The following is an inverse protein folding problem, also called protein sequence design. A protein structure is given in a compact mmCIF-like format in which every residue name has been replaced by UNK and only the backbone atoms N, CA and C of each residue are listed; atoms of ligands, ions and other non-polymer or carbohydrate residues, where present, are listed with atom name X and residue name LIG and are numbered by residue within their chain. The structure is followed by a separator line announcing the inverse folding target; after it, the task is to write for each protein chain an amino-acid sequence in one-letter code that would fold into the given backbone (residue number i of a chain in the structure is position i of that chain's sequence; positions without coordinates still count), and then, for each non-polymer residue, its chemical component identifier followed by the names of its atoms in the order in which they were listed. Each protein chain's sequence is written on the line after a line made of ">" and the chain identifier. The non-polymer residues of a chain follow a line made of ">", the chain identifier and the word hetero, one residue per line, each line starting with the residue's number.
data_IF_254872698422
#
_entry.id   IF_254872698422
#
_cell.length_a   1.000
_cell.length_b   1.000
_cell.length_c   1.000
_cell.angle_alpha   90.00
_cell.angle_beta   90.00
_cell.angle_gamma   90.00
#
_symmetry.space_group_name_H-M   'P 1'
#
loop_
_entity.id
_entity.type
_entity.pdbx_description
1 polymer ?
#
# COMPACT_ATOMS: atom_id res chain seq x y z
N UNK A 1 -40.10 22.80 -24.42
CA UNK A 1 -39.64 21.36 -24.54
C UNK A 1 -40.71 20.48 -25.08
N UNK A 2 -42.07 21.89 -25.93
CA UNK A 2 -43.09 20.85 -26.31
C UNK A 2 -42.71 20.47 -27.66
N UNK A 3 -41.84 20.59 -28.44
CA UNK A 3 -41.26 20.10 -29.32
C UNK A 3 -39.97 18.85 -29.43
N UNK A 4 -39.47 18.46 -28.08
CA UNK A 4 -38.81 16.76 -28.10
C UNK A 4 -39.19 16.41 -28.64
N UNK A 5 -38.67 14.98 -28.66
CA UNK A 5 -39.48 13.63 -29.10
C UNK A 5 -38.86 12.31 -27.42
N UNK A 6 -38.62 13.36 -26.67
CA UNK A 6 -38.45 12.57 -25.35
C UNK A 6 -39.75 12.09 -24.74
N UNK A 7 -40.13 10.51 -24.32
CA UNK A 7 -41.03 10.36 -23.86
C UNK A 7 -41.73 11.64 -22.70
N UNK A 8 -42.96 10.94 -22.44
CA UNK A 8 -44.08 11.95 -21.41
C UNK A 8 -43.26 12.19 -20.03
N UNK A 9 -42.73 11.09 -19.41
CA UNK A 9 -42.25 11.46 -18.34
C UNK A 9 -40.75 11.70 -18.35
N UNK A 10 -40.19 12.08 -19.21
CA UNK A 10 -39.06 12.53 -19.30
C UNK A 10 -39.51 14.72 -19.48
N UNK A 11 -40.46 14.72 -19.81
CA UNK A 11 -41.03 15.98 -20.16
C UNK A 11 -41.89 16.24 -18.88
N UNK A 12 -42.21 15.53 -17.97
CA UNK A 12 -43.57 15.56 -17.13
C UNK A 12 -42.71 15.00 -15.56
N UNK A 13 -41.62 15.28 -15.80
CA UNK A 13 -41.01 14.63 -14.20
C UNK A 13 -41.53 15.00 -13.05
N UNK A 14 -41.60 13.90 -11.84
CA UNK A 14 -42.28 14.05 -10.87
C UNK A 14 -41.41 14.81 -9.66
N UNK A 15 -41.97 15.81 -9.41
CA UNK A 15 -41.02 16.59 -8.50
C UNK A 15 -41.16 15.99 -7.44
N UNK A 16 -39.83 15.65 -6.64
CA UNK A 16 -39.77 15.31 -5.14
C UNK A 16 -39.03 16.24 -4.39
N UNK A 17 -39.42 16.84 -3.13
CA UNK A 17 -38.59 17.70 -2.43
C UNK A 17 -37.53 17.11 -1.61
N UNK A 18 -36.58 17.66 -1.15
CA UNK A 18 -35.78 16.91 -0.05
C UNK A 18 -36.48 16.28 1.01
N UNK A 19 -36.36 14.99 0.66
CA UNK A 19 -37.18 13.99 2.00
C UNK A 19 -36.20 12.88 2.08
N UNK A 20 -36.85 12.09 2.82
CA UNK A 20 -36.38 10.62 2.51
C UNK A 20 -36.67 9.70 1.25
N UNK A 21 -37.37 9.80 0.77
CA UNK A 21 -38.14 9.23 -0.37
C UNK A 21 -37.22 9.11 -1.56
N UNK A 22 -36.92 10.70 -2.04
CA UNK A 22 -35.43 11.18 -2.38
C UNK A 22 -34.26 10.32 -1.82
N UNK A 23 -34.11 10.43 -0.87
CA UNK A 23 -32.92 9.78 -0.24
C UNK A 23 -33.00 8.28 -0.48
N UNK A 24 -33.90 7.61 -0.30
CA UNK A 24 -34.19 6.17 -0.48
C UNK A 24 -34.07 5.94 -2.46
N UNK A 25 -34.51 6.66 -3.23
CA UNK A 25 -34.18 6.62 -4.76
C UNK A 25 -32.98 6.54 -5.03
N UNK A 26 -32.30 7.54 -4.31
CA UNK A 26 -30.48 7.76 -4.67
C UNK A 26 -29.86 6.66 -4.28
N UNK A 27 -30.09 6.18 -3.00
CA UNK A 27 -29.79 5.11 -2.72
C UNK A 27 -29.60 3.97 -3.68
N UNK A 28 -30.73 3.88 -3.88
CA UNK A 28 -31.34 2.67 -4.98
C UNK A 28 -30.48 2.57 -6.57
N UNK A 29 -30.48 3.99 -7.01
CA UNK A 29 -29.70 3.91 -7.92
C UNK A 29 -28.02 3.99 -7.57
N UNK A 30 -28.01 4.41 -6.44
CA UNK A 30 -25.99 4.17 -6.06
C UNK A 30 -25.66 2.46 -5.94
N UNK A 31 -26.58 1.39 -5.81
CA UNK A 31 -26.69 0.48 -5.15
C UNK A 31 -26.92 -0.39 -7.06
N UNK A 32 -27.81 -0.03 -7.45
CA UNK A 32 -28.43 -0.65 -8.63
C UNK A 32 -26.82 -0.17 -9.56
N UNK A 33 -26.50 0.31 -9.50
CA UNK A 33 -25.49 0.41 -11.02
C UNK A 33 -24.00 0.90 -10.26
N UNK A 34 -23.47 -0.32 -8.74
CA UNK A 34 -22.62 -1.11 -8.56
C UNK A 34 -21.81 0.33 -8.06
N UNK A 35 -22.51 0.87 -7.03
CA UNK A 35 -21.69 2.41 -6.45
C UNK A 35 -21.77 3.57 -7.49
N UNK A 36 -22.85 3.77 -8.58
CA UNK A 36 -22.27 4.87 -9.21
C UNK A 36 -22.26 6.44 -8.54
N UNK A 37 -21.61 7.10 -9.36
CA UNK A 37 -20.99 8.52 -8.78
C UNK A 37 -22.44 9.36 -8.72
N UNK A 38 -22.09 10.36 -7.81
CA UNK A 38 -22.77 11.64 -8.42
C UNK A 38 -23.51 11.80 -9.36
N UNK A 39 -22.78 12.16 -10.64
CA UNK A 39 -23.51 12.49 -11.71
C UNK A 39 -24.08 11.41 -12.53
N UNK A 40 -23.73 10.09 -12.02
CA UNK A 40 -24.49 9.01 -12.93
C UNK A 40 -26.09 8.88 -12.29
N UNK A 41 -25.92 8.79 -10.50
CA UNK A 41 -27.53 9.39 -10.47
C UNK A 41 -28.04 9.92 -10.66
N UNK A 42 -27.20 11.51 -10.32
CA UNK A 42 -28.38 12.54 -11.40
C UNK A 42 -28.69 12.26 -12.29
N UNK A 43 -28.44 11.65 -13.79
CA UNK A 43 -28.79 11.46 -14.90
C UNK A 43 -30.01 10.53 -14.77
N UNK A 44 -29.62 9.43 -14.34
CA UNK A 44 -30.95 8.13 -13.61
C UNK A 44 -31.85 8.85 -13.28
N UNK A 45 -31.74 9.99 -12.09
CA UNK A 45 -33.02 10.14 -11.56
C UNK A 45 -33.53 11.39 -12.08
N UNK A 46 -33.37 11.98 -13.34
CA UNK A 46 -33.44 12.80 -13.82
C UNK A 46 -34.60 12.72 -15.10
N UNK A 47 -34.33 11.40 -15.18
CA UNK A 47 -34.95 10.27 -16.00
C UNK A 47 -36.88 10.69 -15.62
N UNK A 48 -37.25 10.11 -14.77
CA UNK A 48 -38.42 10.38 -14.28
C UNK A 48 -38.91 11.32 -12.70
N UNK A 49 -37.44 11.37 -12.04
CA UNK A 49 -37.91 12.57 -10.94
C UNK A 49 -37.31 13.62 -11.15
N UNK A 50 -37.78 14.75 -11.17
CA UNK A 50 -36.83 16.18 -10.78
C UNK A 50 -36.88 16.44 -8.69
N UNK A 51 -35.35 15.99 -8.72
CA UNK A 51 -35.31 15.87 -7.01
C UNK A 51 -34.75 17.31 -7.07
N UNK A 52 -35.02 18.40 -6.36
CA UNK A 52 -34.63 19.73 -5.58
C UNK A 52 -32.87 19.13 -4.32
N UNK A 53 -32.25 19.51 -5.04
CA UNK A 53 -30.93 19.25 -4.45
C UNK A 53 -30.26 18.30 -4.70
N UNK A 54 -30.62 18.02 -5.62
CA UNK A 54 -29.90 16.20 -5.98
C UNK A 54 -28.86 15.96 -5.53
N UNK A 55 -27.89 17.03 -6.35
CA UNK A 55 -26.10 17.00 -5.64
C UNK A 55 -25.92 16.58 -5.33
N UNK A 56 -26.05 17.43 -4.25
CA UNK A 56 -26.06 17.64 -2.43
C UNK A 56 -26.19 16.22 -1.85
N UNK A 57 -27.38 16.03 -2.21
CA UNK A 57 -28.01 14.72 -1.47
C UNK A 57 -27.05 13.36 -1.91
N UNK A 58 -26.95 12.81 -3.21
CA UNK A 58 -26.25 12.71 -3.95
C UNK A 58 -24.41 12.00 -3.35
N UNK A 59 -24.01 13.54 -3.15
CA UNK A 59 -22.69 13.27 -2.65
C UNK A 59 -22.52 12.90 -1.24
N UNK A 60 -23.92 13.06 -0.22
CA UNK A 60 -23.97 12.81 1.20
C UNK A 60 -24.35 11.36 1.01
N UNK A 61 -24.92 10.55 0.15
CA UNK A 61 -25.15 9.21 -0.23
C UNK A 61 -23.74 8.89 -0.08
N UNK A 62 -22.79 9.16 -1.00
CA UNK A 62 -21.75 8.20 -1.77
C UNK A 62 -20.85 8.71 -0.29
N UNK A 63 -20.80 9.57 0.64
CA UNK A 63 -20.28 9.99 1.45
C UNK A 63 -20.12 8.96 2.71
N UNK A 64 -21.23 8.56 2.56
CA UNK A 64 -21.89 7.73 3.95
C UNK A 64 -21.67 5.93 3.35
N UNK A 65 -21.11 5.90 2.24
CA UNK A 65 -20.34 4.32 2.11
C UNK A 65 -19.17 4.06 1.92
N UNK A 66 -19.03 3.24 2.90
CA UNK A 66 -17.53 2.98 3.21
C UNK A 66 -16.73 2.33 2.30
N UNK A 67 -17.36 1.81 0.97
CA UNK A 67 -16.57 1.45 0.32
C UNK A 67 -16.35 2.66 -0.81
N UNK A 68 -17.29 3.48 -1.05
CA UNK A 68 -16.95 4.20 -2.15
C UNK A 68 -16.02 5.22 -1.38
N UNK A 69 -15.76 5.64 0.08
CA UNK A 69 -14.72 6.35 0.78
C UNK A 69 -13.41 5.53 0.69
N UNK A 70 -13.19 4.55 0.63
CA UNK A 70 -11.88 3.65 0.01
C UNK A 70 -11.18 4.15 -0.93
N UNK A 71 -12.27 4.17 -2.03
CA UNK A 71 -11.77 4.36 -3.52
C UNK A 71 -11.52 5.94 -3.45
N UNK A 72 -12.27 6.76 -2.89
CA UNK A 72 -11.79 8.59 -3.21
C UNK A 72 -10.95 8.95 -1.95
N UNK A 73 -10.68 8.13 -0.94
CA UNK A 73 -9.44 8.72 0.01
C UNK A 73 -8.24 8.64 -0.74
N UNK A 74 -7.67 9.77 -0.81
CA UNK A 74 -6.12 10.53 -1.26
C UNK A 74 -5.25 9.56 -0.26
N UNK A 75 -3.72 8.98 -1.15
CA UNK A 75 -3.15 8.63 -0.17
C UNK A 75 -2.40 9.19 0.32
N UNK A 76 -1.96 9.58 2.04
CA UNK A 76 -1.72 9.90 3.23
C UNK A 76 -0.22 10.12 2.51
N UNK A 77 0.18 11.04 1.95
CA UNK A 77 1.90 11.17 2.22
C UNK A 77 2.66 11.55 3.40
N UNK A 78 3.77 11.02 3.82
CA UNK A 78 4.78 11.18 4.66
C UNK A 78 5.78 12.07 4.33
N UNK A 79 5.81 13.72 4.53
CA UNK A 79 6.87 14.56 4.37
C UNK A 79 8.16 13.14 4.13
N UNK A 80 9.10 13.48 3.52
CA UNK A 80 10.32 12.39 3.25
C UNK A 80 11.55 13.21 3.96
N UNK A 81 11.82 12.52 5.10
CA UNK A 81 13.11 13.08 5.66
C UNK A 81 14.09 13.44 4.98
N UNK A 82 15.29 14.20 4.99
CA UNK A 82 16.59 13.94 4.26
C UNK A 82 17.41 12.90 4.82
N UNK A 83 17.64 12.55 3.86
CA UNK A 83 19.02 10.92 3.45
C UNK A 83 20.02 11.04 4.29
N UNK A 84 20.23 10.63 5.22
CA UNK A 84 21.45 10.56 5.86
C UNK A 84 22.65 10.50 5.30
N UNK A 85 23.76 11.20 5.56
CA UNK A 85 25.08 11.77 5.08
C UNK A 85 25.78 10.46 4.43
N UNK A 86 25.58 9.71 5.55
CA UNK A 86 25.95 8.07 5.00
C UNK A 86 25.38 7.23 3.70
N UNK A 87 24.39 6.92 3.23
CA UNK A 87 24.03 7.39 2.03
C UNK A 87 24.05 8.17 1.01
N UNK A 88 24.29 9.41 0.96
CA UNK A 88 24.65 10.02 -0.02
C UNK A 88 26.13 10.53 -0.67
N UNK A 89 26.95 10.31 0.26
CA UNK A 89 28.11 10.58 0.24
C UNK A 89 29.02 9.06 -0.32
N UNK A 90 29.47 9.36 -1.51
CA UNK A 90 29.95 8.61 -2.38
C UNK A 90 31.28 7.53 -1.92
N UNK A 91 31.29 6.40 -1.83
CA UNK A 91 31.67 5.43 -1.04
C UNK A 91 31.87 3.91 -1.73
N UNK A 92 33.09 3.03 -1.83
CA UNK A 92 33.00 1.41 -2.67
C UNK A 92 31.72 0.92 -2.30
N UNK A 93 31.63 0.14 -2.65
CA UNK A 93 29.98 -0.40 -2.66
C UNK A 93 30.26 -1.33 -1.29
N UNK A 94 29.18 -1.65 -0.44
CA UNK A 94 29.48 -2.32 0.87
C UNK A 94 30.32 -1.88 1.74
N UNK A 95 30.63 -0.52 2.08
CA UNK A 95 31.25 0.37 2.90
C UNK A 95 30.60 0.19 4.04
N UNK A 96 29.04 0.80 3.87
CA UNK A 96 27.89 0.55 4.56
C UNK A 96 27.03 -0.13 4.04
N UNK A 97 26.77 -1.36 4.89
CA UNK A 97 25.80 -2.42 4.48
C UNK A 97 24.69 -2.58 5.97
N UNK A 98 23.09 -2.50 5.50
CA UNK A 98 22.59 -2.84 5.84
C UNK A 98 22.06 -4.25 6.17
N UNK A 99 21.87 -5.24 6.99
CA UNK A 99 21.27 -6.46 7.32
C UNK A 99 20.20 -6.61 7.50
N UNK A 100 19.45 -7.61 6.84
CA UNK A 100 18.45 -8.22 7.35
C UNK A 100 17.85 -9.86 7.18
N UNK A 101 17.00 -10.72 7.72
CA UNK A 101 16.62 -11.47 7.53
C UNK A 101 15.47 -12.09 6.56
N UNK A 102 15.27 -12.54 5.93
CA UNK A 102 14.09 -12.68 5.14
C UNK A 102 13.97 -14.31 5.15
N UNK A 103 12.47 -14.52 5.04
CA UNK A 103 12.34 -16.42 5.13
C UNK A 103 11.17 -16.18 6.22
N UNK A 104 10.32 -17.25 6.44
CA UNK A 104 11.23 -18.45 6.28
C UNK A 104 11.17 -19.49 4.69
N UNK A 105 12.09 -19.81 3.47
CA UNK A 105 12.02 -20.70 3.01
C UNK A 105 11.80 -21.66 3.41
N UNK A 106 11.06 -22.45 2.21
CA UNK A 106 10.71 -23.83 2.18
C UNK A 106 11.21 -24.33 1.18
N UNK A 107 12.41 -25.54 1.42
CA UNK A 107 12.70 -26.16 -0.15
C UNK A 107 11.59 -27.32 -0.63
N UNK A 108 11.77 -28.09 -1.51
CA UNK A 108 10.45 -29.13 -2.19
C UNK A 108 10.86 -30.34 -1.40
N UNK A 109 12.76 -30.66 -1.18
CA UNK A 109 13.04 -31.00 -1.10
C UNK A 109 13.21 -32.44 0.40
N UNK A 110 13.00 -31.01 1.31
CA UNK A 110 12.68 -31.12 2.88
C UNK A 110 11.51 -29.57 3.42
N UNK A 111 10.27 -30.18 2.89
CA UNK A 111 9.23 -29.58 3.16
C UNK A 111 9.18 -28.86 4.58
N UNK A 112 9.86 -29.37 5.65
CA UNK A 112 9.89 -29.45 6.77
C UNK A 112 10.77 -28.48 7.70
N UNK A 113 11.69 -28.20 7.04
CA UNK A 113 13.05 -27.50 7.15
C UNK A 113 12.85 -25.66 6.58
N UNK A 114 13.48 -25.26 7.72
CA UNK A 114 12.99 -23.43 7.22
C UNK A 114 14.45 -22.84 7.39
N UNK A 115 14.52 -22.86 5.73
CA UNK A 115 15.73 -21.68 5.33
C UNK A 115 15.98 -20.25 5.69
N UNK A 116 16.87 -19.27 5.44
CA UNK A 116 16.51 -18.13 6.06
C UNK A 116 17.50 -17.49 5.07
N UNK A 117 17.00 -16.32 4.46
CA UNK A 117 18.33 -15.65 3.02
C UNK A 117 18.86 -14.54 4.47
N UNK A 118 19.85 -14.32 4.64
CA UNK A 118 20.27 -13.11 4.99
C UNK A 118 20.94 -12.28 3.52
N UNK A 119 20.14 -11.35 4.09
CA UNK A 119 20.50 -9.83 3.14
C UNK A 119 21.27 -8.88 3.78
N UNK A 120 22.43 -8.79 2.58
CA UNK A 120 23.37 -7.72 2.55
C UNK A 120 23.24 -6.55 1.73
N UNK A 121 22.70 -5.42 2.35
CA UNK A 121 22.23 -4.20 1.32
C UNK A 121 22.85 -3.18 1.17
N UNK A 122 24.04 -2.75 0.27
CA UNK A 122 24.46 -1.21 0.48
C UNK A 122 24.24 -0.46 0.45
N UNK A 123 24.42 0.62 1.60
CA UNK A 123 23.44 1.64 1.77
C UNK A 123 23.48 2.99 0.56
N UNK A 124 24.70 2.71 -0.26
CA UNK A 124 25.00 3.80 -1.42
C UNK A 124 24.58 3.75 -2.41
N UNK A 125 24.85 2.27 -3.44
CA UNK A 125 24.72 1.97 -4.73
C UNK A 125 23.41 0.76 -4.74
N UNK A 126 22.98 0.50 -3.66
CA UNK A 126 21.18 -0.53 -3.50
C UNK A 126 21.92 -1.99 -4.22
N UNK A 127 22.96 -1.83 -4.17
CA UNK A 127 23.46 -3.76 -4.36
C UNK A 127 23.43 -4.87 -3.45
N UNK A 128 22.66 -5.63 -3.96
CA UNK A 128 22.15 -6.62 -2.97
C UNK A 128 23.09 -7.71 -3.09
N UNK A 129 23.88 -8.73 -1.38
CA UNK A 129 24.39 -9.85 -1.68
C UNK A 129 23.15 -10.71 -0.67
N UNK A 130 23.53 -11.70 -1.06
CA UNK A 130 22.26 -13.00 -0.02
C UNK A 130 23.23 -14.23 0.11
N UNK A 131 23.01 -14.89 1.42
CA UNK A 131 23.55 -15.78 1.35
C UNK A 131 22.44 -16.51 2.19
N UNK A 132 22.44 -18.08 2.08
CA UNK A 132 21.61 -18.82 2.52
C UNK A 132 21.78 -19.28 3.92
N UNK A 133 20.70 -18.97 4.78
CA UNK A 133 21.52 -19.86 5.95
C UNK A 133 20.38 -21.06 6.59
N UNK A 134 21.28 -22.30 7.51
CA UNK A 134 19.89 -23.13 7.73
C UNK A 134 18.98 -22.65 9.14
N UNK A 135 19.41 -21.20 9.73
CA UNK A 135 18.58 -20.90 10.86
C UNK A 135 19.05 -19.11 10.84
N UNK A 136 18.17 -18.35 11.84
CA UNK A 136 18.46 -17.29 12.49
C UNK A 136 19.62 -17.04 13.63
N UNK A 137 20.50 -18.31 13.60
CA UNK A 137 21.19 -18.27 14.40
C UNK A 137 22.41 -17.30 14.93
N UNK A 138 23.18 -17.20 15.85
CA UNK A 138 24.56 -16.51 15.91
C UNK A 138 25.40 -16.96 15.17
N UNK A 139 26.18 -18.43 15.17
CA UNK A 139 26.77 -19.11 14.12
C UNK A 139 26.16 -19.11 12.87
N UNK A 140 25.11 -19.52 12.56
CA UNK A 140 24.99 -19.27 10.90
C UNK A 140 25.29 -17.92 10.23
N UNK A 141 24.63 -16.81 11.01
CA UNK A 141 25.14 -15.42 10.80
C UNK A 141 26.69 -15.27 10.69
N UNK A 142 27.49 -15.47 11.42
CA UNK A 142 28.69 -15.48 11.83
C UNK A 142 29.60 -16.07 10.66
N UNK A 143 28.70 -17.30 10.20
CA UNK A 143 29.61 -17.91 9.06
C UNK A 143 29.18 -17.35 7.72
N UNK A 144 27.90 -16.48 7.58
CA UNK A 144 27.02 -15.76 6.14
C UNK A 144 28.21 -14.66 6.36
N UNK A 145 28.79 -14.23 7.37
CA UNK A 145 29.17 -12.76 7.75
C UNK A 145 30.66 -12.90 6.90
N UNK A 146 31.05 -13.78 7.32
CA UNK A 146 32.72 -14.20 7.04
C UNK A 146 32.56 -14.53 5.35
N UNK A 147 31.86 -15.21 4.75
CA UNK A 147 31.61 -15.47 3.41
C UNK A 147 31.29 -14.36 2.50
N UNK A 148 30.35 -13.51 3.09
CA UNK A 148 30.40 -12.05 2.62
C UNK A 148 31.26 -11.11 2.90
N UNK A 149 32.04 -10.83 3.54
CA UNK A 149 33.37 -10.17 3.77
C UNK A 149 34.92 -10.68 3.16
N UNK A 150 34.59 -12.09 2.47
CA UNK A 150 35.42 -12.43 1.43
C UNK A 150 35.57 -12.18 0.31
N UNK A 151 33.82 -11.73 -0.15
CA UNK A 151 33.35 -11.48 -1.14
C UNK A 151 33.68 -10.38 -1.80
N UNK A 152 33.24 -9.31 -0.66
CA UNK A 152 32.94 -7.55 -0.70
C UNK A 152 33.51 -7.06 -0.18
N UNK A 153 34.55 -7.68 0.96
CA UNK A 153 35.41 -6.42 1.54
C UNK A 153 34.67 -6.35 2.93
N UNK A 154 35.55 -5.96 3.82
CA UNK A 154 34.89 -5.54 5.34
C UNK A 154 33.98 -4.11 5.43
N UNK A 155 32.68 -3.96 6.11
CA UNK A 155 32.00 -2.83 5.77
C UNK A 155 32.45 -2.25 7.25
N UNK A 156 32.63 -0.71 6.72
CA UNK A 156 32.83 0.07 7.69
C UNK A 156 31.44 0.40 9.02
N UNK A 157 30.41 0.32 8.04
CA UNK A 157 29.27 0.72 9.41
C UNK A 157 27.98 -0.56 8.43
N UNK A 158 27.87 -1.09 10.03
CA UNK A 158 26.63 -2.58 9.43
C UNK A 158 25.63 -1.82 10.53
N UNK A 159 24.26 -1.62 9.56
CA UNK A 159 23.00 -1.39 10.11
C UNK A 159 22.24 -2.66 10.38
N UNK A 160 21.65 -2.89 11.42
CA UNK A 160 20.39 -3.93 11.56
C UNK A 160 19.51 -3.48 11.87
N UNK A 161 18.15 -4.49 11.97
CA UNK A 161 16.95 -4.54 13.23
C UNK A 161 17.58 -4.85 14.67
N UNK A 162 16.68 -4.49 15.53
CA UNK A 162 17.01 -5.48 17.03
C UNK A 162 16.90 -6.46 17.04
N UNK A 163 17.46 -7.71 15.68
CA UNK A 163 17.07 -8.86 16.13
C UNK A 163 18.44 -9.96 17.32
N UNK A 164 17.67 -10.42 18.03
CA UNK A 164 18.64 -10.88 19.08
C UNK A 164 19.89 -11.70 18.79
N UNK A 165 19.79 -12.17 16.72
CA UNK A 165 21.15 -12.51 16.72
C UNK A 165 22.07 -11.21 16.40
N UNK A 166 21.61 -10.18 15.95
CA UNK A 166 22.15 -9.02 15.42
C UNK A 166 23.08 -8.57 16.60
N UNK A 167 22.12 -8.30 17.79
CA UNK A 167 22.60 -8.12 19.16
C UNK A 167 23.87 -8.68 20.02
N UNK A 168 23.57 -9.48 19.64
CA UNK A 168 24.25 -10.91 20.60
C UNK A 168 25.82 -10.81 19.67
N UNK A 169 25.94 -11.30 18.24
CA UNK A 169 26.86 -10.84 17.27
C UNK A 169 27.82 -9.40 17.36
N UNK A 170 26.80 -8.35 17.81
CA UNK A 170 27.15 -6.97 18.06
C UNK A 170 28.12 -6.79 19.58
N UNK A 171 28.30 -7.51 20.34
CA UNK A 171 29.22 -7.91 21.46
C UNK A 171 30.37 -8.73 20.85
N UNK A 172 30.47 -9.09 20.29
CA UNK A 172 31.65 -9.94 19.68
C UNK A 172 32.11 -8.90 18.92
N UNK A 173 32.27 -8.01 18.38
CA UNK A 173 32.88 -6.82 17.57
C UNK A 173 33.41 -6.00 18.20
N UNK A 174 33.26 -5.99 19.88
CA UNK A 174 34.35 -5.23 20.69
C UNK A 174 35.60 -6.20 21.63
#
# INVERSE_FOLDING_TARGET
>A
MQFSEFEYNTKHPIILPKCELSKLQLKFYHEFYVHAGVETMHSHARSNFLIIGVRNLAKSIVHEYLACKRFDTTLCSQPVSPLPDLRVKAQPPFTVTGLDFAGPIYCRDNPNHKYYALVFSCAVVRAIHLELTDSMSLEDFMFALRKFTSQRGIPKVIFSDNAKTFRAASKDFH
#
